data_IF_545257290213
#
_entry.id   IF_545257290213
#
_cell.length_a   1.000
_cell.length_b   1.000
_cell.length_c   1.000
_cell.angle_alpha   90.00
_cell.angle_beta   90.00
_cell.angle_gamma   90.00
#
_symmetry.space_group_name_H-M   'P 1'
#
loop_
_entity.id
_entity.type
_entity.pdbx_description
1 polymer ?
#
# COMPACT_ATOMS: atom_id res chain seq x y z
N UNK A 1 -17.33 -12.43 11.26
CA UNK A 1 -17.78 -12.05 10.58
C UNK A 1 -16.96 -10.92 9.98
N UNK A 2 -17.46 -10.62 8.33
CA UNK A 2 -16.49 -9.49 7.46
C UNK A 2 -16.94 -8.14 7.71
N UNK A 3 -16.17 -7.07 7.56
CA UNK A 3 -17.21 -5.93 7.48
C UNK A 3 -16.84 -5.04 6.20
N UNK A 4 -15.45 -4.83 6.28
CA UNK A 4 -14.75 -3.97 4.76
C UNK A 4 -13.44 -4.13 4.97
N UNK A 5 -12.84 -3.93 3.48
CA UNK A 5 -11.79 -3.46 3.26
C UNK A 5 -11.37 -2.35 2.60
N UNK A 6 -10.72 -1.32 3.74
CA UNK A 6 -9.92 -0.27 3.29
C UNK A 6 -9.05 -0.39 1.59
N UNK A 7 -9.08 0.59 0.45
CA UNK A 7 -8.00 0.07 -0.74
C UNK A 7 -7.71 1.67 -1.08
N UNK A 8 -6.71 2.29 -0.45
CA UNK A 8 -5.65 3.23 -1.39
C UNK A 8 -4.90 2.64 -2.26
N UNK A 9 -5.24 3.01 -3.55
CA UNK A 9 -4.38 2.07 -4.88
C UNK A 9 -2.91 2.43 -4.44
N UNK A 10 -1.96 1.30 -4.90
CA UNK A 10 -0.74 1.50 -5.20
C UNK A 10 -0.45 2.49 -6.38
N UNK A 11 1.02 3.04 -6.50
CA UNK A 11 0.77 3.58 -7.79
C UNK A 11 1.48 2.24 -8.59
N UNK A 12 1.69 2.56 -9.85
CA UNK A 12 1.68 1.35 -10.96
C UNK A 12 3.41 1.04 -10.54
N UNK A 13 4.40 1.71 -10.67
CA UNK A 13 5.72 1.45 -10.16
C UNK A 13 5.80 0.19 -8.61
N UNK A 14 4.57 0.78 -7.78
CA UNK A 14 4.77 -0.44 -6.58
C UNK A 14 4.04 -1.79 -6.79
N UNK A 15 3.24 -1.73 -7.55
CA UNK A 15 2.37 -2.49 -8.78
C UNK A 15 3.76 -3.58 -9.14
N UNK A 16 4.49 -2.86 -10.02
CA UNK A 16 5.08 -3.62 -10.86
C UNK A 16 6.51 -4.21 -9.93
N UNK A 17 7.01 -3.57 -8.92
CA UNK A 17 7.85 -4.54 -7.76
C UNK A 17 7.11 -5.74 -7.10
N UNK A 18 6.06 -5.33 -7.02
CA UNK A 18 4.99 -5.94 -6.11
C UNK A 18 4.37 -6.87 -6.94
N UNK A 19 4.65 -7.82 -7.90
CA UNK A 19 3.36 -9.17 -7.94
C UNK A 19 3.27 -9.60 -8.12
N UNK A 20 1.46 -9.52 -7.65
CA UNK A 20 0.33 -9.62 -7.09
C UNK A 20 -0.66 -10.22 -7.81
N UNK A 21 -1.63 -11.63 -7.36
CA UNK A 21 -2.44 -12.43 -7.93
C UNK A 21 -3.96 -11.74 -7.86
N UNK A 22 -3.98 -10.88 -7.21
CA UNK A 22 -5.35 -10.03 -6.19
C UNK A 22 -5.92 -9.26 -7.53
N UNK A 23 -7.23 -9.06 -7.85
CA UNK A 23 -8.33 -8.74 -8.24
C UNK A 23 -8.99 -7.47 -7.68
N UNK A 24 -9.23 -6.42 -8.51
CA UNK A 24 -10.18 -5.68 -7.78
C UNK A 24 -11.02 -5.61 -9.31
N UNK A 25 -12.76 -5.89 -9.07
CA UNK A 25 -13.75 -5.96 -9.80
C UNK A 25 -15.34 -5.00 -9.08
N UNK A 26 -15.97 -4.24 -9.77
CA UNK A 26 -17.28 -4.43 -9.08
C UNK A 26 -17.03 -3.55 -7.62
N UNK A 27 -16.15 -3.14 -7.42
CA UNK A 27 -15.56 -2.43 -5.87
C UNK A 27 -15.11 -3.56 -4.85
N UNK A 28 -14.71 -4.66 -5.44
CA UNK A 28 -14.81 -6.14 -4.68
C UNK A 28 -13.40 -6.45 -5.03
N UNK A 29 -12.98 -6.35 -3.97
CA UNK A 29 -11.20 -7.50 -3.96
C UNK A 29 -11.37 -9.17 -3.92
N UNK A 30 -11.03 -9.60 -4.95
CA UNK A 30 -10.55 -11.26 -4.70
C UNK A 30 -9.18 -11.23 -4.56
N UNK A 31 -8.70 -11.93 -3.24
CA UNK A 31 -6.93 -12.71 -3.32
C UNK A 31 -6.53 -13.20 -4.37
N UNK A 32 -6.98 -14.12 -5.33
CA UNK A 32 -6.88 -14.71 -6.44
C UNK A 32 -6.41 -16.14 -6.13
N UNK A 33 -5.84 -17.19 -7.13
CA UNK A 33 -5.70 -18.38 -6.68
C UNK A 33 -4.60 -19.20 -6.81
N UNK A 34 -3.60 -18.13 -6.44
CA UNK A 34 -1.90 -18.78 -6.77
C UNK A 34 -1.50 -19.21 -5.05
N UNK A 35 -0.60 -19.85 -5.14
CA UNK A 35 -0.32 -20.98 -3.65
C UNK A 35 0.42 -19.30 -3.41
N UNK A 36 -0.12 -19.83 -1.54
CA UNK A 36 0.32 -18.86 -0.87
C UNK A 36 0.24 -17.72 -0.77
N UNK A 37 0.43 -16.36 -0.58
CA UNK A 37 -0.18 -15.54 -0.40
C UNK A 37 -0.83 -14.25 -1.98
N UNK A 38 0.30 -15.51 -2.70
CA UNK A 38 0.00 -14.46 -4.39
C UNK A 38 0.25 -13.48 -4.91
N UNK A 39 1.46 -12.84 -3.92
CA UNK A 39 2.30 -12.05 -4.35
C UNK A 39 3.73 -12.37 -3.77
N UNK A 40 4.67 -11.57 -4.72
CA UNK A 40 6.28 -11.85 -5.29
C UNK A 40 6.80 -10.23 -4.80
N UNK A 41 8.79 -10.39 -4.60
CA UNK A 41 9.58 -9.19 -5.20
C UNK A 41 10.10 -9.45 -6.42
N UNK A 42 9.82 -8.40 -7.23
CA UNK A 42 10.99 -8.06 -8.36
C UNK A 42 12.48 -7.59 -7.35
N UNK A 43 12.95 -7.88 -6.72
CA UNK A 43 14.44 -7.65 -6.19
C UNK A 43 15.37 -6.50 -7.03
N UNK A 44 15.24 -7.47 -8.58
CA UNK A 44 16.17 -6.52 -9.42
C UNK A 44 15.72 -5.23 -9.49
N UNK A 45 14.35 -5.28 -10.30
CA UNK A 45 13.55 -3.84 -10.02
C UNK A 45 13.39 -3.24 -8.80
N UNK A 46 13.58 -3.32 -7.81
CA UNK A 46 13.31 -2.76 -6.44
C UNK A 46 14.70 -2.34 -6.01
N UNK A 47 15.77 -2.63 -6.47
CA UNK A 47 16.77 -2.11 -6.47
C UNK A 47 17.37 -0.70 -7.20
N UNK A 48 16.73 -0.61 -8.01
CA UNK A 48 16.95 0.75 -8.67
C UNK A 48 16.02 1.84 -7.99
N UNK A 49 15.45 1.38 -6.91
CA UNK A 49 14.78 2.92 -5.95
C UNK A 49 15.33 2.77 -4.58
N UNK A 50 16.35 3.31 -4.07
CA UNK A 50 17.07 2.94 -2.88
C UNK A 50 16.00 4.11 -2.45
N UNK A 51 16.35 3.71 -0.90
CA UNK A 51 15.52 4.40 0.33
C UNK A 51 15.40 5.94 0.01
N UNK A 52 14.61 6.49 0.28
CA UNK A 52 14.61 7.68 0.31
C UNK A 52 13.53 8.38 1.65
N UNK A 53 14.13 9.21 2.96
CA UNK A 53 13.11 9.45 3.70
C UNK A 53 12.14 10.23 3.09
N UNK A 54 10.84 10.02 3.92
CA UNK A 54 9.79 10.42 3.91
C UNK A 54 9.23 10.56 5.98
N UNK A 55 8.11 11.35 6.00
CA UNK A 55 7.63 11.65 7.84
C UNK A 55 6.31 12.05 7.13
N UNK A 56 5.40 11.43 8.17
CA UNK A 56 4.15 11.63 8.16
C UNK A 56 4.12 12.98 8.88
N UNK A 57 2.95 14.13 8.51
CA UNK A 57 3.15 14.86 8.90
C UNK A 57 2.67 15.62 10.58
N UNK A 58 2.63 16.31 11.25
CA UNK A 58 2.22 16.79 12.48
C UNK A 58 1.14 17.50 12.36
N UNK A 59 0.20 17.79 13.85
CA UNK A 59 -1.26 18.66 13.71
C UNK A 59 -0.70 19.07 15.20
N UNK A 60 -1.41 20.63 15.04
CA UNK A 60 -1.35 21.70 16.18
C UNK A 60 -2.49 22.55 15.95
N UNK A 61 -2.74 22.78 17.04
CA UNK A 61 -4.08 23.53 17.13
C UNK A 61 -3.65 25.31 16.32
N UNK A 62 -4.77 25.64 16.52
CA UNK A 62 -4.14 27.72 16.42
C UNK A 62 -3.78 28.13 17.73
N UNK A 63 -3.48 27.24 19.50
CA UNK A 63 -3.01 28.26 19.92
C UNK A 63 -1.34 27.55 19.69
N UNK A 64 -0.89 26.60 18.81
CA UNK A 64 -0.02 25.97 18.84
C UNK A 64 0.35 24.43 19.49
N UNK A 65 -0.38 24.00 20.62
CA UNK A 65 -0.45 22.69 21.08
C UNK A 65 -0.28 21.70 20.35
N UNK A 66 0.64 20.92 20.39
CA UNK A 66 0.55 19.59 19.43
C UNK A 66 -0.25 19.09 19.92
N UNK A 67 -1.03 18.05 18.91
CA UNK A 67 -2.10 17.76 18.78
C UNK A 67 -2.22 16.26 18.18
N UNK A 68 -3.35 15.02 18.04
CA UNK A 68 -3.18 14.12 17.03
C UNK A 68 -3.30 14.72 15.75
N UNK A 69 -2.67 14.15 15.06
CA UNK A 69 -2.69 14.27 13.57
C UNK A 69 -3.56 13.18 13.23
#
# INVERSE_FOLDING_TARGET
NFGIQEYMHHAEETNRVFSHSYSFSDGMMHPGDAPGLGVDLDETLASKYPYRRAYLPINRKLDGTMHSW
#
